data_IF_062098832699
#
_entry.id   IF_062098832699
#
_cell.length_a   1.000
_cell.length_b   1.000
_cell.length_c   1.000
_cell.angle_alpha   90.00
_cell.angle_beta   90.00
_cell.angle_gamma   90.00
#
_symmetry.space_group_name_H-M   'P 1'
#
loop_
_entity.id
_entity.type
_entity.pdbx_description
1 polymer ?
#
# COMPACT_ATOMS: atom_id res chain seq x y z
N UNK A 1 -14.72 16.31 10.11
CA UNK A 1 -13.97 15.17 9.09
C UNK A 1 -12.96 15.76 8.48
N UNK A 2 -11.79 15.50 7.86
CA UNK A 2 -11.29 16.35 6.66
C UNK A 2 -11.75 15.76 5.51
N UNK A 3 -11.70 17.04 4.53
CA UNK A 3 -11.83 16.24 2.91
C UNK A 3 -10.96 15.51 2.19
N UNK A 4 -11.45 14.86 1.08
CA UNK A 4 -10.77 14.11 0.68
C UNK A 4 -9.39 14.99 -0.01
N UNK A 5 -8.42 14.76 0.01
CA UNK A 5 -7.61 15.26 -0.60
C UNK A 5 -7.62 14.57 -2.77
N UNK A 6 -7.35 15.50 -3.33
CA UNK A 6 -7.22 14.66 -4.85
C UNK A 6 -6.22 14.50 -5.36
N UNK A 7 -6.22 13.83 -6.18
CA UNK A 7 -4.60 13.70 -7.14
C UNK A 7 -5.18 14.41 -7.92
N UNK A 8 -4.15 14.83 -8.74
CA UNK A 8 -3.79 15.75 -10.18
C UNK A 8 -4.24 14.08 -11.53
N UNK A 9 -4.50 14.62 -12.02
CA UNK A 9 -4.83 13.43 -13.22
C UNK A 9 -3.87 13.32 -14.03
N UNK A 10 -2.55 14.06 -14.03
CA UNK A 10 -1.14 13.50 -14.43
C UNK A 10 -0.29 13.58 -12.67
N UNK A 11 0.16 11.87 -12.68
CA UNK A 11 0.61 12.08 -11.49
C UNK A 11 1.66 10.96 -11.86
N UNK A 12 3.40 10.86 -10.57
CA UNK A 12 3.97 9.72 -11.14
C UNK A 12 3.37 8.99 -10.54
N UNK A 13 3.57 7.73 -10.77
CA UNK A 13 3.27 6.21 -10.32
C UNK A 13 4.47 5.48 -10.12
N UNK A 14 4.71 4.65 -9.43
CA UNK A 14 5.78 3.33 -9.35
C UNK A 14 5.22 2.65 -9.09
N UNK A 15 5.43 1.39 -10.05
CA UNK A 15 5.45 -0.37 -9.91
C UNK A 15 6.07 -1.14 -9.18
N UNK A 16 5.49 -1.93 -8.08
CA UNK A 16 6.37 -2.92 -7.27
C UNK A 16 6.06 -4.04 -7.61
N UNK A 17 6.70 -5.21 -7.91
CA UNK A 17 6.27 -6.47 -7.94
C UNK A 17 7.27 -7.23 -6.48
N UNK A 18 6.28 -7.64 -5.54
CA UNK A 18 6.71 -8.38 -4.23
C UNK A 18 6.39 -9.91 -4.09
N UNK A 19 6.42 -10.58 -2.83
CA UNK A 19 5.92 -11.69 -2.11
C UNK A 19 5.44 -11.38 -0.85
N UNK A 20 4.40 -12.00 -0.79
CA UNK A 20 4.04 -12.25 0.88
C UNK A 20 3.48 -13.22 1.21
N UNK A 21 3.30 -13.51 2.42
CA UNK A 21 2.23 -14.51 2.57
C UNK A 21 2.70 -16.44 2.45
N UNK A 22 4.02 -15.95 2.86
CA UNK A 22 4.92 -17.37 2.03
C UNK A 22 4.37 -17.75 0.87
N UNK A 23 4.98 -17.07 -0.05
CA UNK A 23 5.34 -16.83 -1.82
C UNK A 23 4.48 -16.35 -2.77
N UNK A 24 3.22 -15.61 -2.65
CA UNK A 24 2.39 -15.32 -3.14
C UNK A 24 3.43 -14.10 -3.53
N UNK A 25 2.71 -13.82 -4.97
CA UNK A 25 3.03 -12.77 -5.50
C UNK A 25 1.92 -11.85 -5.98
N UNK A 26 2.55 -10.62 -5.57
CA UNK A 26 1.52 -9.03 -5.58
C UNK A 26 1.93 -8.15 -7.01
N UNK A 27 1.54 -7.36 -7.11
CA UNK A 27 2.02 -6.39 -7.43
C UNK A 27 1.25 -5.10 -6.88
N UNK A 28 1.94 -3.59 -6.92
CA UNK A 28 1.81 -2.99 -6.32
C UNK A 28 1.85 -1.49 -6.79
N UNK A 29 0.85 -0.30 -6.76
CA UNK A 29 1.02 0.87 -7.93
C UNK A 29 1.22 1.79 -6.83
N UNK A 30 2.46 2.92 -6.81
CA UNK A 30 2.15 3.62 -6.04
C UNK A 30 2.35 5.21 -6.22
N UNK A 31 1.19 6.08 -6.17
CA UNK A 31 1.01 7.47 -6.46
C UNK A 31 1.36 7.95 -5.09
N UNK A 32 1.98 9.35 -5.30
CA UNK A 32 2.22 10.41 -4.82
C UNK A 32 1.76 11.51 -5.32
N UNK A 33 1.63 12.44 -4.25
CA UNK A 33 1.33 14.26 -4.03
C UNK A 33 2.91 14.66 -4.60
N UNK A 34 2.78 15.86 -5.13
CA UNK A 34 3.93 16.52 -5.03
C UNK A 34 4.63 16.63 -4.62
N UNK A 35 4.42 17.07 -3.24
CA UNK A 35 5.49 16.91 -1.67
C UNK A 35 5.53 15.40 -1.75
N UNK A 36 5.38 14.58 -2.28
CA UNK A 36 5.59 13.30 -1.84
C UNK A 36 5.26 12.18 -0.89
N UNK A 37 3.86 12.70 -0.21
CA UNK A 37 3.29 11.75 0.59
C UNK A 37 2.56 11.03 0.01
N UNK A 38 2.45 9.36 0.44
CA UNK A 38 1.44 8.30 -0.42
C UNK A 38 -0.29 9.06 -0.82
N UNK A 39 -0.68 9.14 -1.89
CA UNK A 39 -1.68 9.51 -2.11
C UNK A 39 -2.81 8.51 -2.47
N UNK A 40 -2.03 7.19 -3.21
CA UNK A 40 -3.23 6.18 -3.45
C UNK A 40 -2.18 5.11 -3.96
N UNK A 41 -2.87 3.75 -3.37
CA UNK A 41 -2.18 2.57 -3.49
C UNK A 41 -2.89 1.73 -4.24
N UNK A 42 -2.25 1.09 -5.52
CA UNK A 42 -2.88 -0.27 -5.68
C UNK A 42 -2.52 -1.47 -5.66
N UNK A 43 -3.31 -2.59 -4.99
CA UNK A 43 -2.04 -3.95 -4.92
C UNK A 43 -3.50 -4.95 -5.65
N UNK A 44 -3.00 -5.86 -6.32
CA UNK A 44 -2.93 -7.17 -6.98
C UNK A 44 -2.77 -8.31 -6.51
N UNK A 45 -3.14 -9.45 -6.65
CA UNK A 45 -2.49 -11.01 -6.40
C UNK A 45 -2.48 -10.98 -8.53
N UNK A 46 -1.34 -12.10 -8.42
CA UNK A 46 -1.09 -12.42 -9.86
C UNK A 46 -1.74 -13.37 -10.10
N UNK A 47 -2.45 -13.70 -9.40
CA UNK A 47 -3.33 -15.01 -9.53
C UNK A 47 -5.19 -14.36 -10.07
N UNK A 48 -5.17 -14.46 -11.16
CA UNK A 48 -6.45 -13.91 -11.71
C UNK A 48 -7.54 -14.82 -10.84
N UNK A 49 -8.68 -13.75 -10.43
CA UNK A 49 -9.94 -14.32 -10.08
C UNK A 49 -9.70 -15.12 -8.91
N UNK A 50 -8.69 -14.78 -7.97
CA UNK A 50 -8.63 -15.17 -6.73
C UNK A 50 -9.35 -14.44 -5.47
N UNK A 51 -9.93 -14.96 -4.37
CA UNK A 51 -10.39 -14.43 -3.40
C UNK A 51 -9.04 -13.58 -2.77
N UNK A 52 -7.92 -13.85 -2.85
CA UNK A 52 -6.87 -13.00 -2.17
C UNK A 52 -6.86 -11.24 -2.92
N UNK A 53 -7.17 -11.79 -4.13
CA UNK A 53 -6.69 -10.73 -4.96
C UNK A 53 -7.91 -9.64 -4.95
N UNK A 54 -9.37 -10.46 -4.72
CA UNK A 54 -10.42 -9.03 -4.38
C UNK A 54 -9.76 -8.49 -2.97
N UNK A 55 -9.91 -8.99 -1.62
CA UNK A 55 -9.34 -8.97 -0.43
C UNK A 55 -8.09 -7.64 -1.02
N UNK A 56 -7.05 -8.26 -1.36
CA UNK A 56 -6.14 -7.22 -1.05
C UNK A 56 -6.17 -5.79 -2.06
N UNK A 57 -7.40 -6.05 -3.34
CA UNK A 57 -7.74 -5.02 -3.62
C UNK A 57 -8.66 -3.97 -3.10
N UNK A 58 -9.61 -4.18 -2.15
CA UNK A 58 -10.57 -3.77 -0.90
C UNK A 58 -9.70 -3.09 -0.17
N UNK A 59 -8.10 -3.95 0.32
CA UNK A 59 -7.61 -3.64 1.03
C UNK A 59 -6.78 -2.17 1.06
N UNK A 60 -6.44 -1.94 -0.63
CA UNK A 60 -5.28 -1.08 -1.10
C UNK A 60 -6.84 0.18 -1.04
N UNK A 61 -8.10 -0.05 -1.83
CA UNK A 61 -8.70 1.16 -1.53
C UNK A 61 -8.99 1.66 -0.42
N UNK A 62 -9.10 1.45 1.15
CA UNK A 62 -9.50 1.18 1.89
C UNK A 62 -8.18 2.26 2.29
N UNK A 63 -7.36 1.49 2.45
CA UNK A 63 -5.73 2.41 2.34
C UNK A 63 -5.92 3.92 1.91
N UNK A 64 -6.35 4.30 0.71
CA UNK A 64 -5.73 5.45 -0.59
C UNK A 64 -7.09 6.17 0.47
N UNK A 65 -8.20 5.85 0.66
CA UNK A 65 -9.02 6.40 1.00
C UNK A 65 -9.06 6.92 2.48
N UNK A 66 -8.41 6.41 3.31
CA UNK A 66 -7.89 6.55 4.75
C UNK A 66 -6.77 7.89 4.49
N UNK A 67 -5.20 7.47 4.02
CA UNK A 67 -4.41 8.42 3.66
C UNK A 67 -5.07 9.77 2.88
N UNK A 68 -5.87 9.61 1.87
CA UNK A 68 -6.57 10.62 1.17
C UNK A 68 -7.66 11.72 1.94
N UNK A 69 -7.79 10.79 3.52
CA UNK A 69 -8.63 11.87 4.21
C UNK A 69 -7.42 12.32 5.63
N UNK A 70 -6.43 12.24 5.62
CA UNK A 70 -5.20 12.50 6.46
C UNK A 70 -4.98 11.40 7.47
N UNK A 71 -4.84 10.47 7.10
CA UNK A 71 -4.77 9.33 8.22
C UNK A 71 -2.77 9.26 7.84
N UNK A 72 -1.99 9.06 8.60
CA UNK A 72 -0.62 8.45 8.47
C UNK A 72 -0.20 7.37 8.14
N UNK A 73 -0.05 7.33 6.93
CA UNK A 73 0.56 5.92 6.61
C UNK A 73 1.33 5.45 7.36
N UNK A 74 2.55 6.05 8.22
CA UNK A 74 3.69 5.39 8.92
C UNK A 74 2.62 4.46 10.44
N UNK A 75 1.80 5.41 10.83
CA UNK A 75 0.81 4.86 12.21
C UNK A 75 0.65 3.41 11.41
N UNK A 76 -0.21 3.57 10.01
CA UNK A 76 -0.83 2.78 9.24
C UNK A 76 0.34 1.72 9.49
N UNK A 77 1.23 1.81 8.63
CA UNK A 77 2.31 0.54 8.98
C UNK A 77 3.05 -0.31 10.13
N UNK A 78 2.87 0.63 10.76
CA UNK A 78 3.39 0.04 12.38
C UNK A 78 2.12 -0.82 13.32
N UNK A 79 1.06 -0.29 12.79
CA UNK A 79 -0.33 -1.16 13.31
C UNK A 79 -0.56 -2.42 12.48
N UNK A 80 -0.12 -2.76 11.61
CA UNK A 80 -0.52 -3.74 10.77
C UNK A 80 0.66 -4.84 11.56
N UNK A 81 -0.17 -6.35 11.35
CA UNK A 81 0.00 -7.41 11.79
C UNK A 81 1.55 -8.07 11.10
N UNK A 82 2.31 -8.14 12.31
CA UNK A 82 3.73 -8.40 12.28
C UNK A 82 3.92 -9.76 13.12
N UNK A 83 5.10 -10.83 12.48
CA UNK A 83 5.48 -11.79 13.11
C UNK A 83 6.43 -11.31 14.64
N UNK A 84 6.71 -12.62 15.19
CA UNK A 84 7.93 -12.20 16.70
C UNK A 84 9.01 -11.35 15.98
N UNK A 85 9.48 -11.47 14.81
CA UNK A 85 11.20 -10.24 14.31
C UNK A 85 10.43 -9.15 13.78
N UNK A 86 9.37 -8.89 13.59
CA UNK A 86 8.57 -7.36 13.07
C UNK A 86 8.51 -7.56 11.74
N UNK A 87 8.53 -8.19 10.99
CA UNK A 87 8.19 -8.89 9.92
C UNK A 87 6.55 -8.81 9.40
N UNK A 88 6.65 -8.52 8.34
CA UNK A 88 4.74 -7.82 8.09
C UNK A 88 4.56 -9.59 7.64
N UNK A 89 3.63 -9.52 8.26
CA UNK A 89 2.26 -10.84 7.99
C UNK A 89 1.47 -10.73 6.61
N UNK A 90 0.96 -9.60 6.25
CA UNK A 90 0.24 -9.68 5.32
C UNK A 90 1.02 -8.66 4.14
N UNK A 91 -0.05 -8.65 3.10
CA UNK A 91 1.01 -7.64 1.86
C UNK A 91 0.49 -5.99 1.69
N UNK A 92 -0.18 -5.58 2.52
CA UNK A 92 0.04 -4.49 2.65
C UNK A 92 0.93 -3.67 3.84
N UNK A 93 1.31 -4.43 4.61
CA UNK A 93 2.32 -4.44 5.58
C UNK A 93 3.97 -4.41 4.73
N UNK A 94 3.62 -5.52 3.90
CA UNK A 94 5.19 -5.74 3.52
C UNK A 94 5.15 -4.85 2.88
N UNK A 95 4.05 -4.32 1.13
CA UNK A 95 4.72 -3.20 0.31
C UNK A 95 4.99 -1.94 0.99
N UNK A 96 4.50 -1.09 1.95
CA UNK A 96 4.27 -0.36 2.96
C UNK A 96 5.91 -0.12 3.29
N UNK A 97 6.33 -1.72 4.19
CA UNK A 97 7.96 -1.77 4.19
C UNK A 97 8.93 -1.11 3.33
N UNK A 98 8.58 -1.81 1.96
CA UNK A 98 9.63 -1.58 0.82
C UNK A 98 9.24 -0.26 0.47
N UNK A 99 8.33 0.55 0.59
CA UNK A 99 7.88 1.82 0.29
C UNK A 99 8.84 2.69 1.50
N UNK A 100 8.75 2.57 2.54
CA UNK A 100 9.71 2.88 3.76
C UNK A 100 11.15 2.94 3.82
N UNK A 101 11.90 1.55 3.19
CA UNK A 101 12.71 1.64 2.83
C UNK A 101 13.59 2.06 1.94
N UNK A 102 12.41 2.31 0.84
CA UNK A 102 12.94 3.53 -0.17
C UNK A 102 12.77 4.34 -0.12
N UNK A 103 12.13 5.11 0.99
CA UNK A 103 11.86 6.21 1.27
C UNK A 103 13.21 6.90 1.98
N UNK A 104 14.06 5.71 3.21
CA UNK A 104 15.20 6.04 3.92
C UNK A 104 16.83 6.30 3.71
N UNK A 105 16.42 6.23 2.27
CA UNK A 105 17.85 6.05 1.39
C UNK A 105 18.78 7.66 1.03
#
# INVERSE_FOLDING_TARGET
MTSRERLENRRASTILDFESMGGLKFTAGVSRYPDGRIAELFLDNHKAGSSIGTLVRDLAITFSFAVQHGADPEAIRRALCRDSQGRALGPLGAVLDLIAAETQR
#
